data_IF_982410726140
#
_entry.id   IF_982410726140
#
_cell.length_a   1.000
_cell.length_b   1.000
_cell.length_c   1.000
_cell.angle_alpha   90.00
_cell.angle_beta   90.00
_cell.angle_gamma   90.00
#
_symmetry.space_group_name_H-M   'P 1'
#
loop_
_entity.id
_entity.type
_entity.pdbx_description
1 polymer ?
#
# COMPACT_ATOMS: atom_id res chain seq x y z
N UNK A 1 -22.72 -19.29 19.96
CA UNK A 1 -22.55 -18.17 20.19
C UNK A 1 -22.47 -17.15 18.94
N UNK A 2 -23.48 -16.58 18.36
CA UNK A 2 -23.08 -15.57 17.96
C UNK A 2 -21.74 -14.89 17.31
N UNK A 3 -21.07 -14.68 16.14
CA UNK A 3 -20.09 -13.87 16.21
C UNK A 3 -19.83 -13.43 14.36
N UNK A 4 -20.76 -13.18 14.00
CA UNK A 4 -21.12 -11.89 12.35
C UNK A 4 -19.93 -12.59 11.52
N UNK A 5 -21.08 -12.88 10.11
CA UNK A 5 -20.30 -12.73 8.94
C UNK A 5 -19.68 -11.64 8.54
N UNK A 6 -18.18 -12.07 7.71
CA UNK A 6 -17.65 -10.98 7.27
C UNK A 6 -18.12 -11.12 5.66
N UNK A 7 -18.89 -9.90 5.72
CA UNK A 7 -18.96 -9.32 3.76
C UNK A 7 -17.40 -8.34 4.15
N UNK A 8 -16.84 -9.10 3.49
CA UNK A 8 -15.71 -8.21 2.97
C UNK A 8 -15.28 -7.70 1.75
N UNK A 9 -15.78 -7.16 2.03
CA UNK A 9 -15.71 -6.26 0.23
C UNK A 9 -14.15 -6.42 0.52
N UNK A 10 -13.85 -6.73 -0.59
CA UNK A 10 -12.06 -7.04 -1.11
C UNK A 10 -11.40 -6.18 -0.97
N UNK A 11 -11.54 -5.25 -0.22
CA UNK A 11 -10.48 -4.24 -0.61
C UNK A 11 -8.83 -5.07 0.46
N UNK A 12 -7.82 -5.05 -0.95
CA UNK A 12 -6.75 -5.55 -0.62
C UNK A 12 -6.12 -4.98 0.81
N UNK A 13 -5.70 -5.60 1.95
CA UNK A 13 -5.31 -5.29 2.87
C UNK A 13 -4.23 -4.22 2.63
N UNK A 14 -4.27 -2.72 2.62
CA UNK A 14 -2.97 -2.09 2.01
C UNK A 14 -2.50 -1.30 3.89
N UNK A 15 -1.51 -1.35 3.86
CA UNK A 15 -0.66 -0.56 4.63
C UNK A 15 -1.23 0.90 4.36
N UNK A 16 -0.97 1.26 5.80
CA UNK A 16 -1.34 2.86 6.22
C UNK A 16 -0.65 4.06 4.85
N UNK A 17 -1.19 5.04 4.88
CA UNK A 17 -0.21 5.97 4.14
C UNK A 17 1.35 6.73 4.88
N UNK A 18 1.08 6.97 6.37
CA UNK A 18 2.13 6.58 6.24
C UNK A 18 3.15 5.95 6.49
N UNK A 19 2.80 4.52 7.25
CA UNK A 19 4.18 3.66 6.64
C UNK A 19 4.04 3.42 5.24
N UNK A 20 3.72 3.62 4.22
CA UNK A 20 3.86 3.77 3.08
C UNK A 20 5.45 5.20 2.72
N UNK A 21 4.66 6.02 3.05
CA UNK A 21 5.86 7.29 3.06
C UNK A 21 7.20 6.89 3.60
N UNK A 22 7.01 6.28 5.17
CA UNK A 22 8.00 6.13 5.87
C UNK A 22 8.87 5.14 4.97
N UNK A 23 8.30 3.55 4.75
CA UNK A 23 9.28 3.18 3.26
C UNK A 23 9.63 3.70 2.39
N UNK A 24 9.46 4.49 1.54
CA UNK A 24 9.60 5.33 0.60
C UNK A 24 11.09 6.45 0.97
N UNK A 25 10.66 6.80 2.26
CA UNK A 25 12.06 7.46 2.31
C UNK A 25 12.92 6.82 2.83
N UNK A 26 12.52 5.85 3.36
CA UNK A 26 14.48 4.67 3.57
C UNK A 26 14.39 4.59 2.44
N UNK A 27 13.71 4.09 1.45
CA UNK A 27 14.39 3.18 0.24
C UNK A 27 14.76 4.42 -0.88
N UNK A 28 14.61 5.64 -0.87
CA UNK A 28 15.22 6.63 -1.56
C UNK A 28 16.47 7.38 -0.84
N UNK A 29 16.60 6.66 0.56
CA UNK A 29 17.96 6.76 1.24
C UNK A 29 18.90 5.89 0.88
N UNK A 30 18.36 4.62 0.65
CA UNK A 30 19.34 3.09 0.18
C UNK A 30 18.99 2.45 1.85
N UNK A 31 18.71 2.84 3.02
CA UNK A 31 18.59 2.51 4.06
C UNK A 31 18.31 0.98 4.23
N UNK A 32 18.95 -0.19 3.77
CA UNK A 32 18.29 -1.67 3.55
C UNK A 32 17.50 -1.79 5.42
N UNK A 33 18.61 -1.69 5.89
CA UNK A 33 18.13 -2.02 7.43
C UNK A 33 17.03 -1.39 7.93
N UNK A 34 16.86 -0.28 7.34
CA UNK A 34 15.80 0.55 8.31
C UNK A 34 14.22 -0.22 7.54
N UNK A 35 14.56 0.03 6.05
CA UNK A 35 13.68 -0.63 4.88
C UNK A 35 13.17 -2.17 5.83
N UNK A 36 13.73 -3.21 5.72
CA UNK A 36 13.52 -4.43 6.43
C UNK A 36 13.03 -4.09 8.11
N UNK A 37 13.25 -3.41 8.71
CA UNK A 37 12.83 -3.26 10.06
C UNK A 37 11.10 -2.15 9.96
N UNK A 38 11.15 -1.36 9.09
CA UNK A 38 9.84 -0.97 8.75
C UNK A 38 8.95 -1.98 8.60
N UNK A 39 9.27 -2.80 6.91
CA UNK A 39 8.38 -3.73 6.99
C UNK A 39 7.97 -4.46 7.97
N UNK A 40 8.93 -5.40 8.79
CA UNK A 40 8.91 -6.10 9.91
C UNK A 40 7.26 -5.22 10.49
N UNK A 41 7.77 -4.62 11.30
CA UNK A 41 6.99 -3.90 12.00
C UNK A 41 5.60 -3.36 11.48
N UNK A 42 5.58 -3.03 9.93
CA UNK A 42 4.38 -3.38 9.27
C UNK A 42 3.18 -4.73 9.62
N UNK A 43 4.03 -6.02 9.28
CA UNK A 43 3.51 -6.98 9.57
C UNK A 43 2.91 -7.86 10.72
N UNK A 44 3.82 -7.27 12.03
CA UNK A 44 3.80 -7.30 13.19
C UNK A 44 2.36 -6.42 13.69
N UNK A 45 2.73 -5.51 13.05
CA UNK A 45 0.76 -4.39 13.66
C UNK A 45 -0.54 -5.03 12.79
N UNK A 46 -0.27 -5.40 11.80
CA UNK A 46 -1.02 -5.89 10.85
C UNK A 46 -0.45 -6.95 10.09
N UNK A 47 -0.79 -8.66 10.14
CA UNK A 47 -0.97 -9.43 9.33
C UNK A 47 -1.47 -9.88 8.21
N UNK A 48 -2.39 -9.05 7.84
CA UNK A 48 -3.64 -9.11 7.21
C UNK A 48 -2.40 -8.45 5.90
N UNK A 49 -1.63 -7.28 5.94
CA UNK A 49 -0.75 -6.87 4.99
C UNK A 49 0.67 -8.00 4.79
N UNK A 50 0.74 -8.76 5.25
CA UNK A 50 1.70 -9.69 5.04
C UNK A 50 2.27 -9.92 3.82
N UNK A 51 1.38 -10.30 2.44
CA UNK A 51 1.89 -10.20 1.20
C UNK A 51 2.31 -9.15 1.01
N UNK A 52 1.80 -8.53 1.05
CA UNK A 52 2.69 -6.95 0.76
C UNK A 52 3.96 -6.87 1.42
N UNK A 53 4.20 -6.96 2.47
CA UNK A 53 5.49 -6.88 2.99
C UNK A 53 6.54 -8.00 2.44
N UNK A 54 5.73 -8.77 2.30
CA UNK A 54 6.75 -10.26 1.91
C UNK A 54 7.46 -9.93 0.26
N UNK A 55 6.65 -9.35 -0.62
CA UNK A 55 6.80 -8.58 -1.97
C UNK A 55 7.44 -7.54 -1.91
N UNK A 56 7.73 -6.83 -1.35
CA UNK A 56 8.19 -5.44 -0.48
C UNK A 56 10.10 -6.54 -0.30
N UNK A 57 9.95 -6.95 1.03
CA UNK A 57 11.12 -7.53 1.11
C UNK A 57 11.91 -8.09 0.43
N UNK A 58 11.11 -9.27 -0.92
CA UNK A 58 12.04 -9.63 -1.39
C UNK A 58 12.69 -8.42 -2.82
N UNK A 59 11.98 -7.55 -2.97
CA UNK A 59 12.46 -6.55 -4.07
C UNK A 59 13.90 -5.54 -3.16
N UNK A 60 13.83 -5.43 -2.00
CA UNK A 60 14.52 -4.88 -0.53
C UNK A 60 16.15 -5.60 -0.87
N UNK A 61 15.67 -7.33 -0.80
CA UNK A 61 16.72 -8.23 -0.87
C UNK A 61 17.81 -8.33 -1.83
N UNK A 62 16.93 -8.14 -3.03
CA UNK A 62 17.90 -8.09 -4.16
C UNK A 62 18.00 -6.89 -4.94
N UNK A 63 17.98 -6.03 -4.21
CA UNK A 63 18.61 -4.31 -4.01
C UNK A 63 17.67 -3.92 -5.16
N UNK A 64 16.51 -4.05 -5.70
CA UNK A 64 15.82 -3.40 -6.57
C UNK A 64 14.63 -2.65 -5.77
N UNK A 65 15.77 -1.36 -5.37
CA UNK A 65 15.12 -0.19 -4.88
C UNK A 65 14.84 0.61 -5.89
N UNK A 66 14.86 1.12 -6.63
CA UNK A 66 14.08 1.48 -8.35
C UNK A 66 12.35 1.07 -8.28
N UNK A 67 12.45 -0.10 -8.34
CA UNK A 67 11.25 -1.14 -8.37
C UNK A 67 10.42 -1.14 -7.67
N UNK A 68 11.39 -1.09 -6.26
CA UNK A 68 10.66 -0.55 -4.88
C UNK A 68 9.54 -0.08 -4.64
N UNK A 69 10.40 1.36 -4.91
CA UNK A 69 10.18 2.67 -5.08
C UNK A 69 8.57 2.68 -5.90
N UNK A 70 9.15 2.49 -7.02
CA UNK A 70 7.86 2.53 -8.02
C UNK A 70 6.59 1.90 -7.55
N UNK A 71 6.93 0.48 -6.19
CA UNK A 71 5.27 0.04 -6.35
C UNK A 71 5.02 0.52 -4.94
N UNK A 72 6.04 1.26 -4.34
CA UNK A 72 5.70 2.39 -2.81
C UNK A 72 4.24 3.52 -3.51
N UNK A 73 4.85 4.01 -4.36
CA UNK A 73 4.41 5.30 -5.42
C UNK A 73 2.74 4.93 -6.18
N UNK A 74 3.32 3.30 -6.43
CA UNK A 74 1.54 3.24 -7.16
C UNK A 74 0.54 2.94 -6.23
N UNK A 75 1.00 2.41 -5.00
CA UNK A 75 0.05 2.06 -3.47
C UNK A 75 -0.32 3.39 -2.69
N UNK A 76 0.63 4.40 -2.73
CA UNK A 76 0.17 5.72 -2.59
C UNK A 76 -0.32 6.50 -3.10
N UNK A 77 -0.49 6.29 -4.58
CA UNK A 77 -1.32 6.59 -5.60
C UNK A 77 -2.78 6.21 -5.42
N UNK A 78 -3.04 4.56 -5.01
CA UNK A 78 -3.92 3.88 -4.87
C UNK A 78 -5.23 4.10 -3.75
N UNK A 79 -4.22 4.56 -2.94
CA UNK A 79 -5.00 5.02 -1.58
C UNK A 79 -5.78 6.57 -1.50
N UNK A 80 -5.03 7.14 -2.24
CA UNK A 80 -6.02 8.52 -2.79
C UNK A 80 -7.73 8.30 -2.94
N UNK A 81 -8.42 8.38 -2.45
CA UNK A 81 -9.76 8.51 -2.11
C UNK A 81 -10.30 8.94 -3.92
N UNK A 82 -10.26 7.96 -4.70
CA UNK A 82 -11.09 8.26 -5.94
C UNK A 82 -12.31 9.10 -5.86
N UNK A 83 -12.23 10.17 -6.13
CA UNK A 83 -13.46 10.97 -6.17
C UNK A 83 -13.82 10.40 -7.53
N UNK A 84 -15.23 10.15 -7.17
CA UNK A 84 -15.46 9.56 -8.48
C UNK A 84 -16.02 10.86 -8.91
N UNK A 85 -15.97 11.53 -10.14
CA UNK A 85 -15.78 12.19 -11.16
C UNK A 85 -17.67 12.31 -10.84
N UNK A 86 -18.33 12.84 -10.54
CA UNK A 86 -19.50 13.12 -10.85
C UNK A 86 -19.84 13.59 -12.30
N UNK A 87 -20.42 12.89 -12.91
CA UNK A 87 -20.90 12.41 -14.06
C UNK A 87 -21.15 13.42 -14.88
N UNK A 88 -20.43 13.92 -16.24
CA UNK A 88 -20.51 15.12 -16.98
C UNK A 88 -22.17 15.17 -17.27
N UNK A 89 -22.97 16.33 -16.84
CA UNK A 89 -24.18 16.38 -16.60
C UNK A 89 -24.17 16.54 -18.24
N UNK A 90 -25.04 15.22 -18.70
CA UNK A 90 -25.53 15.49 -20.28
C UNK A 90 -26.04 16.78 -20.40
N UNK A 91 -25.92 17.98 -20.81
CA UNK A 91 -26.86 18.78 -21.51
C UNK A 91 -26.63 18.58 -23.12
N UNK A 92 -27.32 17.65 -23.80
CA UNK A 92 -27.36 16.99 -24.79
C UNK A 92 -28.72 17.33 -25.43
N UNK A 93 -29.62 18.08 -24.40
CA UNK A 93 -30.61 18.54 -25.11
C UNK A 93 -31.43 19.61 -24.81
N UNK A 94 -30.97 20.79 -25.91
CA UNK A 94 -32.63 21.49 -26.29
C UNK A 94 -31.94 22.46 -27.18
#
# INVERSE_FOLDING_TARGET
MTGRAQAHATLHPMPSHADLLALQELTRLGFYRGIRNKLDAIAAARPECTDFVSAMGELARQFQFETLLTQLQRALLAQLPQNPQPEPDGDHDR
#
